data_IF_304249468387
#
_entry.id   IF_304249468387
#
_cell.length_a   1.000
_cell.length_b   1.000
_cell.length_c   1.000
_cell.angle_alpha   90.00
_cell.angle_beta   90.00
_cell.angle_gamma   90.00
#
_symmetry.space_group_name_H-M   'P 1'
#
loop_
_entity.id
_entity.type
_entity.pdbx_description
1 polymer ?
#
# COMPACT_ATOMS: atom_id res chain seq x y z
N UNK A 1 1.18 8.41 -17.08
CA UNK A 1 -0.11 7.55 -16.43
C UNK A 1 0.76 6.07 -15.90
N UNK A 2 1.39 5.47 -17.12
CA UNK A 2 2.49 4.49 -16.62
C UNK A 2 3.18 4.21 -15.63
N UNK A 3 3.97 5.51 -15.20
CA UNK A 3 4.63 5.49 -14.17
C UNK A 3 4.26 5.30 -12.85
N UNK A 4 2.82 6.09 -12.75
CA UNK A 4 2.35 5.87 -11.46
C UNK A 4 1.55 4.35 -10.71
N UNK A 5 1.07 3.81 -12.52
CA UNK A 5 0.74 2.45 -11.87
C UNK A 5 1.89 1.29 -11.60
N UNK A 6 2.90 1.70 -12.11
CA UNK A 6 4.38 0.60 -12.24
C UNK A 6 4.72 0.90 -10.74
N UNK A 7 5.15 1.76 -10.02
CA UNK A 7 5.22 2.36 -8.72
C UNK A 7 4.42 1.77 -7.72
N UNK A 8 3.20 1.91 -7.77
CA UNK A 8 2.26 1.16 -6.90
C UNK A 8 2.14 -0.36 -7.24
N UNK A 9 2.36 -0.99 -8.21
CA UNK A 9 2.74 -2.48 -7.67
C UNK A 9 3.89 -2.71 -7.16
N UNK A 10 4.73 -1.94 -8.09
CA UNK A 10 6.41 -2.15 -7.23
C UNK A 10 6.29 -1.91 -5.66
N UNK A 11 5.57 -0.86 -5.22
CA UNK A 11 5.14 -0.62 -3.59
C UNK A 11 4.55 -1.82 -2.87
N UNK A 12 4.01 -2.83 -4.18
CA UNK A 12 3.37 -4.06 -3.09
C UNK A 12 4.43 -5.79 -3.42
N UNK A 13 5.30 -5.13 -3.85
CA UNK A 13 6.34 -6.20 -4.17
C UNK A 13 5.91 -6.87 -5.75
N UNK A 14 5.47 -6.29 -6.47
CA UNK A 14 5.32 -7.16 -7.51
C UNK A 14 6.38 -7.29 -8.48
N UNK A 15 6.88 -8.65 -8.96
CA UNK A 15 7.07 -8.69 -10.26
C UNK A 15 6.30 -8.09 -11.44
N UNK A 16 7.21 -6.90 -12.47
CA UNK A 16 6.78 -6.01 -13.27
C UNK A 16 7.75 -5.86 -14.62
N UNK A 17 6.90 -6.35 -15.34
CA UNK A 17 7.31 -6.14 -16.93
C UNK A 17 6.39 -5.31 -17.74
N UNK A 18 7.50 -4.55 -18.56
CA UNK A 18 6.43 -3.32 -19.10
C UNK A 18 6.88 -3.72 -20.76
N UNK A 19 5.92 -3.63 -21.38
CA UNK A 19 5.86 -4.12 -22.87
C UNK A 19 5.41 -2.29 -23.43
N UNK A 20 6.76 -2.05 -23.86
CA UNK A 20 6.92 -0.24 -25.00
C UNK A 20 8.06 -0.45 -25.64
N UNK A 21 7.61 0.64 -26.73
CA UNK A 21 8.77 0.80 -27.52
C UNK A 21 9.52 2.28 -27.18
N UNK A 22 9.30 2.52 -25.93
CA UNK A 22 9.79 3.47 -25.23
C UNK A 22 9.36 3.55 -23.49
N UNK A 23 10.46 3.91 -22.93
CA UNK A 23 10.01 4.65 -21.47
C UNK A 23 10.71 5.93 -21.05
N UNK A 24 9.93 6.17 -20.11
CA UNK A 24 10.44 7.54 -19.71
C UNK A 24 11.51 7.58 -18.65
N UNK A 25 11.97 8.54 -18.45
CA UNK A 25 13.37 8.80 -17.79
C UNK A 25 13.30 7.78 -15.97
N UNK A 26 12.38 7.78 -15.84
CA UNK A 26 11.86 7.12 -14.25
C UNK A 26 12.07 5.80 -14.36
N UNK A 27 10.61 5.47 -15.27
CA UNK A 27 11.27 3.95 -15.65
C UNK A 27 12.34 3.15 -16.33
N UNK A 28 13.35 3.64 -17.09
CA UNK A 28 14.54 3.35 -16.98
C UNK A 28 15.48 3.66 -16.02
N UNK A 29 15.12 4.34 -14.90
CA UNK A 29 16.01 4.36 -13.94
C UNK A 29 15.65 3.10 -13.20
N UNK A 30 14.40 2.73 -13.01
CA UNK A 30 13.59 1.52 -12.33
C UNK A 30 14.11 0.04 -13.33
N UNK A 31 14.37 -0.02 -14.63
CA UNK A 31 14.67 -0.76 -15.46
C UNK A 31 16.19 -1.09 -15.04
N UNK A 32 16.98 0.06 -15.07
CA UNK A 32 18.93 -0.41 -14.66
C UNK A 32 18.79 -0.60 -13.29
N UNK A 33 18.25 -0.14 -12.27
CA UNK A 33 18.08 -1.39 -11.02
C UNK A 33 17.36 -2.08 -10.75
N UNK A 34 17.10 -2.93 -12.08
CA UNK A 34 16.79 -4.48 -12.18
C UNK A 34 14.84 -4.19 -11.41
N UNK A 35 14.55 -3.11 -11.06
CA UNK A 35 13.14 -3.55 -10.30
C UNK A 35 11.88 -3.89 -10.96
N UNK A 36 12.54 -3.11 -12.78
CA UNK A 36 11.13 -4.17 -13.90
C UNK A 36 12.15 -4.44 -14.84
N UNK A 37 11.37 -5.21 -15.39
CA UNK A 37 11.46 -5.78 -16.86
C UNK A 37 11.19 -5.11 -17.56
N UNK A 38 11.68 -4.46 -18.95
CA UNK A 38 11.66 -3.94 -20.09
C UNK A 38 11.46 -4.55 -21.23
N UNK A 39 10.66 -4.49 -21.82
CA UNK A 39 10.62 -5.59 -23.54
C UNK A 39 10.07 -4.65 -24.15
N UNK A 40 11.54 -4.12 -24.93
CA UNK A 40 11.54 -3.19 -26.17
C UNK A 40 10.60 -3.26 -27.24
N UNK A 41 9.55 -3.25 -27.15
CA UNK A 41 8.44 -3.54 -28.23
C UNK A 41 7.33 -3.12 -28.37
N UNK A 42 6.55 -2.89 -29.51
CA UNK A 42 4.66 -2.71 -28.93
C UNK A 42 4.14 -4.18 -28.44
N UNK A 43 3.25 -4.29 -27.75
CA UNK A 43 2.51 -5.53 -27.47
C UNK A 43 1.87 -6.17 -28.50
N UNK A 44 2.68 -7.87 -28.17
CA UNK A 44 2.18 -8.74 -28.97
C UNK A 44 0.98 -9.84 -28.62
N UNK A 45 0.03 -10.52 -29.35
CA UNK A 45 -0.62 -11.81 -28.89
C UNK A 45 0.10 -12.79 -27.78
N UNK A 46 -0.31 -13.40 -27.28
CA UNK A 46 0.73 -14.08 -26.20
C UNK A 46 1.88 -13.45 -25.07
N UNK A 47 1.47 -12.05 -25.09
CA UNK A 47 2.49 -11.50 -24.18
C UNK A 47 2.15 -11.76 -22.81
N UNK A 48 0.80 -11.70 -22.81
CA UNK A 48 -0.16 -12.08 -21.14
C UNK A 48 -0.27 -13.29 -20.72
N UNK A 49 0.35 -14.48 -21.05
CA UNK A 49 0.53 -15.40 -20.62
C UNK A 49 0.57 -16.46 -19.45
N UNK A 50 1.51 -15.70 -18.68
CA UNK A 50 2.34 -15.80 -17.85
C UNK A 50 1.78 -14.58 -16.58
N UNK A 51 0.85 -13.20 -17.54
CA UNK A 51 0.48 -12.73 -16.38
C UNK A 51 -0.79 -12.89 -15.30
N UNK A 52 -0.31 -12.29 -14.14
CA UNK A 52 -1.23 -12.11 -13.36
C UNK A 52 -2.65 -10.93 -13.09
N UNK A 53 -1.83 -10.00 -13.36
CA UNK A 53 -2.52 -8.94 -13.57
C UNK A 53 -1.80 -8.22 -14.56
N UNK A 54 -2.92 -7.32 -15.25
CA UNK A 54 -2.93 -6.69 -16.59
C UNK A 54 -3.11 -5.04 -16.61
N UNK A 55 -2.33 -4.18 -16.83
CA UNK A 55 -2.72 -2.60 -17.07
C UNK A 55 -2.17 -2.53 -18.22
N UNK A 56 -3.55 -2.05 -19.54
CA UNK A 56 -2.83 -1.38 -20.21
C UNK A 56 -2.70 0.61 -20.19
N UNK A 57 -1.93 0.71 -20.25
CA UNK A 57 -1.97 1.97 -20.32
C UNK A 57 -1.63 2.73 -21.75
N UNK A 58 -1.94 2.31 -22.72
CA UNK A 58 -1.76 3.10 -24.11
C UNK A 58 -2.93 3.95 -24.66
N UNK A 59 -2.92 4.80 -25.37
CA UNK A 59 -4.57 5.18 -26.08
C UNK A 59 -4.28 4.85 -27.29
N UNK A 60 -3.63 3.95 -27.97
CA UNK A 60 -3.96 2.91 -29.08
C UNK A 60 -5.11 1.94 -28.98
N UNK A 61 -6.13 2.06 -29.39
CA UNK A 61 -7.82 1.66 -29.23
C UNK A 61 -7.30 0.51 -29.79
N UNK A 62 -6.32 -0.13 -30.77
CA UNK A 62 -6.25 -1.29 -31.17
C UNK A 62 -5.43 -2.25 -30.34
N UNK A 63 -4.56 -1.65 -30.00
CA UNK A 63 -3.49 -2.11 -28.57
C UNK A 63 -4.28 -2.73 -27.57
N UNK A 64 -5.17 -1.82 -27.10
CA UNK A 64 -6.13 -2.01 -25.96
C UNK A 64 -7.13 -3.42 -25.78
N UNK A 65 -7.56 -3.28 -27.56
CA UNK A 65 -8.88 -3.84 -28.02
C UNK A 65 -7.69 -5.51 -27.68
N UNK A 66 -6.61 -5.59 -28.35
CA UNK A 66 -6.15 -7.08 -28.37
C UNK A 66 -5.55 -7.41 -27.03
N UNK A 67 -4.90 -6.44 -25.65
CA UNK A 67 -5.01 -6.71 -24.35
C UNK A 67 -6.06 -7.19 -23.91
N UNK A 68 -7.51 -6.42 -24.07
CA UNK A 68 -9.08 -6.89 -23.75
C UNK A 68 -9.18 -8.38 -24.48
N UNK A 69 -8.98 -8.75 -25.31
CA UNK A 69 -9.76 -10.64 -25.66
C UNK A 69 -8.30 -11.51 -25.24
N UNK A 70 -7.12 -10.96 -25.19
CA UNK A 70 -6.07 -11.85 -24.45
C UNK A 70 -6.90 -11.95 -22.95
N UNK A 71 -6.36 -10.98 -22.06
CA UNK A 71 -6.47 -11.22 -21.23
C UNK A 71 -8.36 -11.77 -20.49
N UNK A 72 -8.63 -11.29 -21.42
CA UNK A 72 -10.41 -12.08 -20.94
C UNK A 72 -10.65 -13.66 -21.68
N UNK A 73 -9.42 -14.00 -22.78
CA UNK A 73 -9.85 -14.98 -22.93
C UNK A 73 -8.34 -16.32 -22.06
N UNK A 74 -7.44 -15.62 -21.26
CA UNK A 74 -6.99 -16.36 -20.37
C UNK A 74 -7.34 -15.99 -18.67
N UNK A 75 -8.79 -15.20 -18.52
CA UNK A 75 -9.23 -14.85 -17.08
C UNK A 75 -8.39 -14.17 -16.60
N UNK A 76 -7.16 -12.97 -16.87
CA UNK A 76 -6.94 -12.01 -16.04
C UNK A 76 -7.42 -11.25 -15.92
N UNK A 77 -6.60 -10.23 -14.53
CA UNK A 77 -7.17 -9.13 -14.12
C UNK A 77 -6.88 -7.98 -15.01
N UNK A 78 -7.65 -7.10 -15.46
CA UNK A 78 -7.50 -6.34 -16.29
C UNK A 78 -8.09 -5.10 -15.78
N UNK A 79 -7.33 -3.99 -16.04
CA UNK A 79 -7.37 -2.83 -15.99
C UNK A 79 -7.08 -1.91 -17.22
N UNK A 80 -7.75 -1.13 -17.64
CA UNK A 80 -7.67 -0.19 -19.16
C UNK A 80 -7.72 1.22 -18.28
N UNK A 81 -6.54 1.88 -19.27
CA UNK A 81 -6.65 3.13 -18.55
C UNK A 81 -8.05 4.01 -19.44
N UNK A 82 -8.39 4.68 -18.23
CA UNK A 82 -9.62 5.89 -18.94
C UNK A 82 -10.99 4.71 -20.20
N UNK A 83 -10.94 3.65 -19.86
CA UNK A 83 -12.22 2.80 -20.23
C UNK A 83 -12.40 1.90 -19.07
N UNK A 84 -13.25 2.07 -18.14
CA UNK A 84 -13.98 1.34 -17.03
C UNK A 84 -14.31 -0.03 -17.90
N UNK A 85 -15.21 -0.09 -18.89
CA UNK A 85 -15.83 -0.95 -19.68
C UNK A 85 -15.09 -2.42 -20.00
N UNK A 86 -14.02 -1.82 -20.04
CA UNK A 86 -13.07 -2.90 -20.58
C UNK A 86 -11.74 -3.22 -19.07
N UNK A 87 -12.20 -2.54 -18.14
CA UNK A 87 -12.51 -2.91 -16.89
C UNK A 87 -12.73 -4.39 -16.22
N UNK A 88 -11.88 -5.13 -15.69
CA UNK A 88 -12.60 -6.04 -14.44
C UNK A 88 -12.32 -5.67 -13.10
N UNK A 89 -10.98 -5.09 -13.16
CA UNK A 89 -10.65 -4.41 -11.27
C UNK A 89 -10.97 -2.96 -11.54
N UNK A 90 -10.79 -2.38 -10.42
CA UNK A 90 -10.64 -0.84 -10.61
C UNK A 90 -9.47 -0.37 -9.37
N UNK A 91 -8.63 0.54 -10.07
CA UNK A 91 -7.03 0.86 -8.40
C UNK A 91 -8.03 2.29 -7.89
N UNK A 92 -8.57 1.77 -6.67
CA UNK A 92 -9.19 3.23 -5.97
C UNK A 92 -7.60 3.97 -5.58
N UNK A 93 -8.87 5.57 -5.08
CA UNK A 93 -8.05 6.45 -4.77
C UNK A 93 -7.02 6.06 -3.74
N UNK A 94 -6.18 6.00 -3.45
CA UNK A 94 -5.53 5.45 -1.87
C UNK A 94 -4.50 6.37 -1.28
N UNK A 95 -5.04 6.65 0.32
CA UNK A 95 -3.86 7.49 0.75
C UNK A 95 -3.08 6.40 1.51
N UNK A 96 -1.85 6.43 1.77
CA UNK A 96 -0.96 5.68 2.35
C UNK A 96 0.30 6.10 3.36
N UNK A 97 0.35 5.41 4.53
CA UNK A 97 1.63 5.92 5.64
C UNK A 97 1.84 4.66 6.10
N UNK A 98 2.99 4.29 5.16
CA UNK A 98 3.66 2.93 5.47
C UNK A 98 2.49 1.84 5.00
N UNK A 99 2.10 0.71 6.23
CA UNK A 99 1.24 0.21 5.90
C UNK A 99 -0.04 -0.04 6.02
N UNK A 100 -0.33 1.36 6.84
CA UNK A 100 -1.34 2.25 6.43
C UNK A 100 -2.33 2.42 5.57
N UNK A 101 -3.04 2.02 4.95
CA UNK A 101 -3.59 2.20 3.51
C UNK A 101 -5.32 2.43 3.68
N UNK A 102 -5.57 3.56 3.51
CA UNK A 102 -7.10 3.92 3.17
C UNK A 102 -7.31 4.41 2.11
N UNK A 103 -8.79 3.51 1.50
CA UNK A 103 -9.04 3.59 -0.29
C UNK A 103 -10.05 3.74 0.06
N UNK A 104 -10.48 4.83 -1.19
CA UNK A 104 -11.83 5.26 -1.47
C UNK A 104 -12.53 4.93 -2.52
N UNK A 105 -12.99 4.51 -2.94
CA UNK A 105 -14.42 4.30 -4.37
C UNK A 105 -15.16 4.77 -4.46
N UNK A 106 -15.46 5.28 -5.68
CA UNK A 106 -16.86 5.90 -5.84
C UNK A 106 -17.31 4.54 -6.75
N UNK A 107 -16.85 3.49 -7.07
CA UNK A 107 -17.28 2.41 -8.13
C UNK A 107 -17.05 3.77 -9.68
N UNK A 108 -16.07 4.14 -9.92
CA UNK A 108 -16.42 4.98 -10.93
C UNK A 108 -16.82 6.29 -11.69
N UNK A 109 -18.06 6.10 -10.41
CA UNK A 109 -19.04 7.30 -10.57
C UNK A 109 -18.47 8.25 -10.81
N UNK A 110 -17.47 8.84 -9.90
CA UNK A 110 -16.98 9.92 -9.43
C UNK A 110 -15.25 10.36 -9.30
N UNK A 111 -14.53 10.15 -10.34
CA UNK A 111 -13.02 10.15 -9.92
C UNK A 111 -12.31 10.99 -9.01
N UNK A 112 -13.38 12.02 -9.60
CA UNK A 112 -12.51 13.75 -9.12
C UNK A 112 -13.40 13.68 -7.44
N UNK A 113 -14.57 13.08 -6.85
CA UNK A 113 -14.80 13.03 -5.59
C UNK A 113 -13.71 12.02 -4.82
N UNK A 114 -13.50 10.91 -5.29
CA UNK A 114 -12.47 10.02 -4.65
C UNK A 114 -10.84 10.42 -4.65
N UNK A 115 -10.57 11.24 -5.30
CA UNK A 115 -9.49 11.64 -5.45
C UNK A 115 -9.39 13.15 -4.17
N UNK A 116 -10.46 13.90 -4.70
CA UNK A 116 -10.31 14.63 -3.60
C UNK A 116 -10.63 14.51 -1.83
N UNK A 117 -11.76 13.47 -1.23
CA UNK A 117 -11.66 12.45 -0.41
C UNK A 117 -10.18 12.07 0.15
N UNK A 118 -9.37 11.62 -0.80
CA UNK A 118 -8.21 10.92 -0.41
C UNK A 118 -6.99 11.65 0.37
N UNK A 119 -7.33 13.22 -0.68
CA UNK A 119 -6.36 14.43 -0.03
C UNK A 119 -6.66 14.92 1.04
N UNK A 120 -8.40 14.96 1.67
CA UNK A 120 -8.78 15.32 2.77
C UNK A 120 -8.03 13.73 3.53
N UNK A 121 -7.97 12.86 3.37
CA UNK A 121 -7.52 11.80 4.11
C UNK A 121 -5.82 11.98 4.25
N UNK A 122 -5.26 12.38 3.24
CA UNK A 122 -3.80 12.54 3.48
C UNK A 122 -2.90 13.68 4.55
N UNK A 123 -4.44 14.45 4.33
CA UNK A 123 -4.16 15.52 5.88
C UNK A 123 -4.64 15.38 6.88
N UNK A 124 -5.59 14.34 7.65
CA UNK A 124 -6.24 13.83 8.26
C UNK A 124 -5.27 13.22 9.13
N UNK A 125 -4.76 12.44 8.02
CA UNK A 125 -3.65 11.17 8.38
C UNK A 125 -2.20 10.99 8.43
N UNK A 126 -1.36 12.30 8.76
CA UNK A 126 -0.21 12.88 8.27
C UNK A 126 0.70 11.23 8.73
N UNK A 127 1.79 11.72 8.81
CA UNK A 127 3.26 10.89 8.73
C UNK A 127 3.01 9.91 9.80
N UNK A 128 3.10 10.56 11.32
CA UNK A 128 2.92 9.92 12.72
C UNK A 128 1.76 8.20 12.63
N UNK A 129 0.98 8.37 11.45
CA UNK A 129 0.48 7.04 11.80
C UNK A 129 1.38 6.05 11.12
N UNK A 130 2.47 6.26 10.43
CA UNK A 130 3.41 5.33 9.95
C UNK A 130 4.03 4.66 10.99
N UNK A 131 4.49 5.35 12.09
CA UNK A 131 4.67 5.11 13.17
C UNK A 131 4.18 4.54 14.40
N UNK A 132 3.19 5.35 14.42
CA UNK A 132 1.37 4.46 15.10
C UNK A 132 1.56 3.17 14.68
N UNK A 133 1.54 2.58 13.52
CA UNK A 133 1.03 1.19 13.00
C UNK A 133 2.30 0.30 12.88
N UNK A 134 3.25 0.62 13.16
CA UNK A 134 4.84 0.25 13.17
C UNK A 134 4.91 -0.32 14.68
N UNK A 135 4.58 0.42 15.43
CA UNK A 135 4.76 0.49 17.11
C UNK A 135 3.56 -0.63 17.12
N UNK A 136 2.28 -0.52 16.91
CA UNK A 136 1.29 -1.60 16.88
C UNK A 136 1.74 -3.02 16.31
N UNK A 137 2.29 -3.14 15.51
CA UNK A 137 2.55 -4.33 14.90
C UNK A 137 3.78 -4.62 15.54
N UNK A 138 4.42 -4.17 15.59
CA UNK A 138 5.50 -4.56 17.05
C UNK A 138 5.22 -5.64 18.43
N UNK A 139 4.41 -4.57 19.25
CA UNK A 139 3.57 -5.13 20.41
C UNK A 139 2.12 -6.44 19.75
N UNK A 140 1.65 -6.46 18.51
CA UNK A 140 0.84 -7.60 18.20
C UNK A 140 1.53 -8.87 18.26
N UNK A 141 3.09 -8.56 17.47
CA UNK A 141 3.46 -10.31 17.68
C UNK A 141 4.48 -10.50 18.89
N UNK A 142 4.44 -9.76 20.14
CA UNK A 142 4.54 -10.20 21.09
C UNK A 142 3.49 -10.54 21.95
N UNK A 143 2.56 -9.73 21.89
CA UNK A 143 1.27 -10.38 22.76
C UNK A 143 0.77 -11.36 21.91
N UNK A 144 0.95 -11.78 20.81
CA UNK A 144 0.66 -13.29 20.15
C UNK A 144 1.23 -13.92 20.72
N UNK A 145 2.86 -14.04 20.50
CA UNK A 145 3.40 -14.88 21.11
C UNK A 145 3.42 -15.25 22.11
N UNK A 146 2.67 -14.60 23.63
CA UNK A 146 2.43 -15.04 24.95
C UNK A 146 1.33 -15.95 25.04
N UNK A 147 0.12 -16.19 24.17
CA UNK A 147 -0.65 -17.56 24.44
C UNK A 147 -2.15 -16.74 25.22
N UNK A 148 -1.96 -15.06 24.96
CA UNK A 148 -3.56 -15.30 25.81
C UNK A 148 -4.35 -15.73 24.99
N UNK A 149 -5.87 -15.71 25.84
CA UNK A 149 -7.11 -15.39 25.18
C UNK A 149 -7.52 -15.07 23.68
N UNK A 150 -8.01 -15.12 23.01
CA UNK A 150 -8.39 -14.13 22.09
C UNK A 150 -9.49 -12.63 22.82
N UNK A 151 -10.39 -12.95 23.66
CA UNK A 151 -10.91 -11.90 23.69
C UNK A 151 -10.04 -10.94 24.42
N UNK A 152 -8.92 -11.83 25.76
CA UNK A 152 -8.00 -10.71 26.14
C UNK A 152 -7.47 -9.84 25.26
N UNK A 153 -6.30 -10.57 24.45
CA UNK A 153 -6.16 -9.72 23.29
C UNK A 153 -6.81 -8.69 22.66
N UNK A 154 -7.89 -9.18 21.91
CA UNK A 154 -8.89 -8.06 21.91
C UNK A 154 -9.38 -6.79 22.69
N UNK A 155 -8.98 -6.70 23.70
CA UNK A 155 -9.46 -5.72 24.74
C UNK A 155 -8.14 -4.96 25.07
N UNK A 156 -7.17 -5.80 25.00
CA UNK A 156 -5.74 -5.38 25.37
C UNK A 156 -5.09 -4.04 24.20
N UNK A 157 -5.50 -4.68 22.73
CA UNK A 157 -5.25 -4.15 21.34
C UNK A 157 -6.26 -2.84 21.25
N UNK A 158 -7.36 -2.90 21.96
CA UNK A 158 -8.16 -1.93 21.98
C UNK A 158 -7.99 -0.28 22.97
N UNK A 159 -7.09 -0.95 24.19
CA UNK A 159 -6.40 -0.15 25.22
C UNK A 159 -5.25 0.37 24.89
N UNK A 160 -4.43 0.13 23.74
CA UNK A 160 -3.15 0.30 23.53
C UNK A 160 -3.76 1.31 22.33
N UNK A 161 -4.61 1.31 21.48
CA UNK A 161 -5.61 2.51 20.86
C UNK A 161 -5.73 4.03 22.07
N UNK A 162 -5.21 4.53 22.50
CA UNK A 162 -5.08 6.05 23.35
C UNK A 162 -5.25 6.96 22.49
N UNK A 163 -5.99 7.80 22.82
CA UNK A 163 -6.70 9.54 21.57
C UNK A 163 -5.73 9.79 21.48
N UNK A 164 -4.52 10.24 22.36
CA UNK A 164 -3.33 10.86 22.18
C UNK A 164 -2.12 10.40 21.46
N UNK A 165 -2.48 9.51 21.13
CA UNK A 165 -1.23 8.71 20.54
C UNK A 165 -1.13 9.34 19.58
N UNK A 166 -1.56 10.07 18.39
CA UNK A 166 -1.18 10.79 16.99
C UNK A 166 -0.15 11.91 17.51
N UNK A 167 -0.64 12.89 19.03
CA UNK A 167 -0.34 13.88 19.45
C UNK A 167 1.00 13.69 19.85
N UNK A 168 1.33 12.20 20.65
CA UNK A 168 2.88 12.08 21.41
C UNK A 168 3.52 11.57 20.33
N UNK A 169 3.64 11.20 19.47
CA UNK A 169 4.16 10.91 18.33
C UNK A 169 4.71 11.76 17.33
N UNK A 170 3.84 13.16 17.01
CA UNK A 170 3.63 14.32 16.50
C UNK A 170 4.84 15.13 16.94
N UNK A 171 4.88 15.48 18.65
CA UNK A 171 5.58 15.82 19.31
C UNK A 171 7.20 15.25 20.06
N UNK A 172 6.81 14.00 19.91
CA UNK A 172 8.40 12.99 19.69
C UNK A 172 8.44 13.13 21.61
N UNK A 173 7.34 12.69 22.31
CA UNK A 173 6.98 12.55 23.13
C UNK A 173 6.98 10.68 24.04
N UNK A 174 8.26 10.75 23.81
CA UNK A 174 8.38 9.20 23.92
C UNK A 174 8.01 8.76 25.67
N UNK A 175 8.04 9.94 26.54
CA UNK A 175 7.82 9.04 28.07
C UNK A 175 6.30 8.82 28.30
N UNK A 176 5.36 9.62 27.57
CA UNK A 176 4.08 9.57 27.52
C UNK A 176 3.90 8.01 26.99
N UNK A 177 4.59 7.99 25.95
CA UNK A 177 4.38 6.32 24.81
C UNK A 177 4.31 5.39 25.80
N UNK A 178 5.81 5.35 26.23
CA UNK A 178 6.10 4.16 27.08
C UNK A 178 5.80 4.40 28.47
N UNK A 179 4.99 5.19 28.89
CA UNK A 179 4.20 5.15 30.21
C UNK A 179 2.87 4.41 29.85
N UNK A 180 2.42 4.72 28.83
CA UNK A 180 0.81 4.06 28.23
C UNK A 180 1.24 2.71 27.86
N UNK A 181 2.18 2.42 27.63
CA UNK A 181 2.07 0.87 27.04
C UNK A 181 2.51 -0.13 28.45
N UNK A 182 3.26 1.15 29.22
CA UNK A 182 3.62 -0.23 30.67
C UNK A 182 2.26 -0.17 31.18
N UNK A 183 1.45 0.70 31.42
CA UNK A 183 0.05 0.75 32.20
C UNK A 183 -0.42 -0.15 31.19
N UNK A 184 -0.62 -0.54 29.89
CA UNK A 184 -1.51 -1.21 29.21
C UNK A 184 -1.11 -2.77 29.41
N UNK A 185 0.06 -2.83 29.07
CA UNK A 185 1.04 -4.02 28.95
C UNK A 185 1.20 -5.16 30.33
N UNK A 186 1.68 -3.94 31.19
CA UNK A 186 2.31 -4.41 32.69
C UNK A 186 3.46 -5.12 32.16
N UNK A 187 3.86 -6.07 33.14
CA UNK A 187 4.95 -7.14 32.97
C UNK A 187 5.13 -7.91 31.58
N UNK A 188 3.95 -7.67 30.68
CA UNK A 188 4.94 -7.42 28.79
C UNK A 188 5.11 -6.66 28.41
N UNK A 189 5.38 -5.61 28.78
CA UNK A 189 6.01 -4.19 28.37
C UNK A 189 8.03 -4.45 29.18
N UNK A 190 8.31 -5.30 28.66
CA UNK A 190 9.96 -5.81 28.77
C UNK A 190 10.79 -4.32 28.06
N UNK A 191 12.13 -4.83 28.72
CA UNK A 191 12.91 -3.46 28.12
C UNK A 191 13.34 -4.33 26.40
N UNK A 192 13.44 -4.75 26.28
CA UNK A 192 13.51 -5.68 25.10
C UNK A 192 12.88 -4.96 24.07
N UNK A 193 10.83 -4.93 24.32
CA UNK A 193 10.34 -4.88 23.14
C UNK A 193 10.21 -3.29 23.29
N UNK A 194 10.36 -2.41 24.62
CA UNK A 194 10.57 -1.07 24.57
C UNK A 194 11.30 -0.46 23.99
N UNK A 195 12.57 -0.73 24.15
CA UNK A 195 14.14 -0.07 23.12
C UNK A 195 13.72 -0.32 21.83
N UNK A 196 12.92 -2.00 21.38
CA UNK A 196 12.70 -1.90 20.21
C UNK A 196 11.85 -1.16 19.59
N UNK A 197 10.84 -0.77 20.02
CA UNK A 197 9.83 0.15 19.74
C UNK A 197 10.18 1.77 19.98
N UNK A 198 11.36 1.89 20.40
CA UNK A 198 11.48 3.41 20.45
C UNK A 198 12.73 3.78 19.65
N UNK A 199 13.18 2.41 19.02
CA UNK A 199 14.10 2.44 17.59
C UNK A 199 12.86 2.85 16.83
N UNK A 200 12.18 2.11 16.49
CA UNK A 200 10.83 2.39 15.58
C UNK A 200 10.88 3.85 15.53
N UNK A 201 10.30 4.72 16.82
CA UNK A 201 10.16 5.99 16.96
C UNK A 201 11.20 6.70 16.36
N UNK A 202 12.19 6.52 16.53
CA UNK A 202 13.44 7.34 17.02
C UNK A 202 13.94 7.45 15.25
N UNK A 203 13.31 6.48 14.43
CA UNK A 203 13.95 6.45 12.78
C UNK A 203 12.99 7.23 11.79
N UNK A 204 12.29 7.99 12.34
CA UNK A 204 11.22 8.85 11.67
C UNK A 204 11.43 10.59 12.04
#
# INVERSE_FOLDING_TARGET
>A
MAERKVQGLLSCRAQVSVISPALTEELQLQHYSGDIEWIDREFRQGDLAQAFLVIAATDDEETQKQVYEEAGANNLLLNVADVPQRCNFILPATARRGDLAISVSTAGKSPALARKIRMELEKRYGPEYRVLVNILGAIRTQVLASGLPQMENEKLFKQLLHDDMEEWIKSKNWDSIEKHLRAVLGDRAGDDLLSGIRSVFDEE
#
